data_IF_603176766187
#
_entry.id   IF_603176766187
#
_cell.length_a   1.000
_cell.length_b   1.000
_cell.length_c   1.000
_cell.angle_alpha   90.00
_cell.angle_beta   90.00
_cell.angle_gamma   90.00
#
_symmetry.space_group_name_H-M   'P 1'
#
loop_
_entity.id
_entity.type
_entity.pdbx_description
1 polymer ?
#
# COMPACT_ATOMS: atom_id res chain seq x y z
N UNK A 1 -15.04 8.32 18.62
CA UNK A 1 -13.96 7.21 18.59
C UNK A 1 -12.86 7.74 18.81
N UNK A 2 -11.73 6.64 18.98
CA UNK A 2 -10.61 6.75 19.73
C UNK A 2 -9.99 5.57 19.31
N UNK A 3 -8.38 5.99 18.72
CA UNK A 3 -7.20 5.15 18.59
C UNK A 3 -6.41 5.25 19.15
N UNK A 4 -5.23 3.99 19.64
CA UNK A 4 -3.81 4.18 20.26
C UNK A 4 -3.43 2.71 19.15
N UNK A 5 -1.85 3.02 19.23
CA UNK A 5 -0.83 2.13 18.40
C UNK A 5 0.51 2.75 19.11
N UNK A 6 1.44 1.33 19.19
CA UNK A 6 2.47 1.34 19.29
C UNK A 6 4.01 1.43 18.09
N UNK A 7 5.09 2.22 18.81
CA UNK A 7 5.84 2.46 17.67
C UNK A 7 6.85 0.89 17.44
N UNK A 8 7.18 0.37 16.56
CA UNK A 8 8.51 -0.38 16.85
C UNK A 8 9.78 0.21 16.53
N UNK A 9 10.27 0.63 17.47
CA UNK A 9 11.44 1.78 17.18
C UNK A 9 12.78 0.58 17.89
N UNK A 10 14.28 0.70 17.04
CA UNK A 10 15.08 0.16 17.21
C UNK A 10 15.54 0.70 18.48
N UNK A 11 16.38 0.02 19.53
CA UNK A 11 16.59 0.44 20.40
C UNK A 11 18.58 0.87 20.61
N UNK A 12 18.66 2.10 20.68
CA UNK A 12 19.90 2.59 20.48
C UNK A 12 20.46 2.79 21.77
N UNK A 13 20.36 2.61 22.40
CA UNK A 13 20.61 2.89 24.12
C UNK A 13 20.28 4.44 24.47
N UNK A 14 19.29 4.92 23.53
CA UNK A 14 19.46 6.67 23.71
C UNK A 14 18.45 6.93 25.06
N UNK A 15 18.45 7.20 26.41
CA UNK A 15 17.88 7.90 27.40
C UNK A 15 17.03 8.42 27.24
N UNK A 16 17.10 9.30 25.91
CA UNK A 16 15.89 10.32 26.09
C UNK A 16 14.55 8.93 24.78
N UNK A 17 13.61 8.52 24.99
CA UNK A 17 12.47 7.71 23.84
C UNK A 17 12.06 8.85 22.86
N UNK A 18 12.46 9.89 22.51
CA UNK A 18 12.36 11.66 21.42
C UNK A 18 14.04 11.30 20.84
N UNK A 19 14.66 10.88 21.21
CA UNK A 19 16.15 11.23 20.44
C UNK A 19 16.57 9.69 19.49
N UNK A 20 15.33 8.61 19.73
CA UNK A 20 15.93 7.73 19.03
C UNK A 20 15.54 7.21 17.43
N UNK A 21 16.79 6.97 16.46
CA UNK A 21 16.77 7.39 15.29
C UNK A 21 15.58 6.50 14.76
N UNK A 22 15.03 7.42 13.85
CA UNK A 22 13.60 6.87 13.14
C UNK A 22 13.65 6.55 11.70
N UNK A 23 14.90 6.18 11.53
CA UNK A 23 15.46 5.59 10.25
C UNK A 23 15.27 3.70 10.53
N UNK A 24 15.36 2.79 8.91
CA UNK A 24 15.53 1.30 9.56
C UNK A 24 16.57 1.36 9.41
N UNK A 25 16.59 0.01 10.28
CA UNK A 25 17.74 -1.24 10.04
C UNK A 25 17.37 -2.55 9.60
N UNK A 26 18.49 -2.97 9.04
CA UNK A 26 18.41 -4.41 8.38
C UNK A 26 19.41 -5.24 8.96
N UNK A 27 18.96 -6.47 9.70
CA UNK A 27 19.90 -7.45 9.71
C UNK A 27 19.68 -8.44 9.12
N UNK A 28 20.95 -8.87 8.38
CA UNK A 28 20.81 -10.16 7.70
C UNK A 28 21.83 -11.19 8.23
N UNK A 29 21.20 -12.32 8.51
CA UNK A 29 21.62 -13.64 8.92
C UNK A 29 21.55 -14.41 7.60
N UNK A 30 22.98 -15.03 6.94
CA UNK A 30 22.87 -16.14 6.15
C UNK A 30 23.96 -16.88 6.49
N UNK A 31 23.99 -17.59 7.62
CA UNK A 31 24.92 -18.48 8.15
C UNK A 31 24.96 -19.39 6.87
N UNK A 32 25.85 -20.44 6.79
CA UNK A 32 26.32 -21.59 5.43
C UNK A 32 25.64 -20.96 4.40
N UNK A 33 25.32 -19.54 3.78
CA UNK A 33 24.88 -18.81 2.62
C UNK A 33 24.22 -19.46 1.69
N UNK A 34 23.03 -19.75 2.64
CA UNK A 34 21.81 -20.55 2.17
C UNK A 34 20.68 -20.60 3.47
N UNK A 35 19.41 -19.56 2.48
CA UNK A 35 18.61 -19.18 3.51
C UNK A 35 18.47 -17.83 4.32
N UNK A 36 18.69 -16.86 3.43
CA UNK A 36 18.73 -15.63 4.17
C UNK A 36 17.66 -15.54 5.38
N UNK A 37 17.95 -14.86 6.58
CA UNK A 37 17.14 -14.34 7.37
C UNK A 37 16.98 -12.59 7.74
N UNK A 38 16.31 -12.03 6.97
CA UNK A 38 16.36 -10.32 6.95
C UNK A 38 15.13 -9.78 7.88
N UNK A 39 15.77 -8.93 8.95
CA UNK A 39 15.24 -8.45 9.74
C UNK A 39 15.15 -7.41 9.56
N UNK A 40 13.39 -6.45 9.91
CA UNK A 40 13.15 -5.14 9.38
C UNK A 40 12.89 -4.25 10.61
N UNK A 41 13.72 -3.48 11.31
CA UNK A 41 13.15 -2.70 12.85
C UNK A 41 12.98 -1.15 12.03
N UNK A 42 12.05 -0.53 12.89
CA UNK A 42 11.96 0.94 12.17
C UNK A 42 10.98 0.98 11.25
N UNK A 43 10.88 1.85 10.41
CA UNK A 43 10.70 2.15 8.68
C UNK A 43 9.23 3.28 9.06
N UNK A 44 9.31 4.27 8.74
CA UNK A 44 7.75 4.94 8.24
C UNK A 44 7.25 4.05 7.09
N UNK A 45 5.50 4.55 7.07
CA UNK A 45 4.71 4.71 6.01
C UNK A 45 4.96 5.47 4.93
N UNK A 46 5.31 6.51 5.30
CA UNK A 46 6.22 7.56 4.13
C UNK A 46 7.53 7.17 3.48
N UNK A 47 8.62 6.29 3.82
CA UNK A 47 9.73 5.27 3.64
C UNK A 47 9.57 4.40 3.04
N UNK A 48 8.26 3.34 3.21
CA UNK A 48 8.21 1.96 2.77
C UNK A 48 8.42 1.48 1.56
N UNK A 49 8.33 2.31 0.53
CA UNK A 49 8.55 1.37 -0.66
C UNK A 49 10.40 1.52 -1.28
N UNK A 50 10.67 2.79 -0.48
CA UNK A 50 12.22 2.73 -0.69
C UNK A 50 12.92 1.64 0.19
N UNK A 51 12.37 1.36 1.39
CA UNK A 51 13.26 0.54 2.61
C UNK A 51 12.69 -0.91 1.69
N UNK A 52 11.61 -1.19 1.21
CA UNK A 52 11.66 -2.53 0.39
C UNK A 52 12.45 -2.54 -1.06
N UNK A 53 12.48 -1.78 -1.26
CA UNK A 53 13.39 -1.79 -2.79
C UNK A 53 15.42 -2.13 -2.01
N UNK A 54 15.28 -0.93 -0.65
CA UNK A 54 17.07 -1.63 -0.37
C UNK A 54 16.81 -2.69 0.33
N UNK A 55 16.02 -3.45 0.85
CA UNK A 55 15.91 -4.40 1.47
C UNK A 55 16.24 -6.00 0.59
N UNK A 56 15.35 -5.96 -0.91
CA UNK A 56 15.65 -6.46 -1.71
C UNK A 56 16.92 -6.60 -2.56
N UNK A 57 17.32 -5.66 -2.15
CA UNK A 57 19.03 -5.46 -2.57
C UNK A 57 20.03 -6.09 -1.63
N UNK A 58 19.82 -5.78 -0.87
CA UNK A 58 20.27 -7.12 0.52
C UNK A 58 20.11 -8.66 0.43
N UNK A 59 18.88 -8.99 0.08
CA UNK A 59 19.35 -10.43 -0.18
C UNK A 59 19.16 -10.70 -1.78
N UNK A 60 19.71 -9.80 -2.46
CA UNK A 60 19.81 -10.06 -3.73
C UNK A 60 20.95 -11.00 -4.37
N UNK A 61 21.80 -10.95 -3.59
CA UNK A 61 23.31 -12.24 -3.53
C UNK A 61 22.82 -13.66 -3.34
N UNK A 62 21.48 -13.54 -3.05
CA UNK A 62 20.87 -15.12 -2.32
C UNK A 62 19.65 -15.28 -3.53
N UNK A 63 19.68 -14.51 -4.51
CA UNK A 63 18.44 -15.19 -5.81
C UNK A 63 18.77 -14.58 -7.13
N UNK A 64 20.42 -15.35 -7.92
CA UNK A 64 21.17 -14.95 -9.07
C UNK A 64 19.87 -14.58 -10.19
N UNK A 65 18.76 -15.15 -10.26
CA UNK A 65 17.53 -14.77 -10.72
C UNK A 65 16.58 -13.15 -11.08
N UNK A 66 16.96 -12.84 -9.58
CA UNK A 66 16.47 -11.36 -9.21
C UNK A 66 16.55 -10.41 -9.83
N UNK A 67 15.49 -9.44 -10.49
CA UNK A 67 15.30 -8.35 -11.63
C UNK A 67 15.47 -7.14 -10.12
N UNK A 68 16.04 -6.21 -11.36
CA UNK A 68 16.25 -4.67 -10.98
C UNK A 68 14.94 -4.32 -10.15
N UNK A 69 15.31 -3.25 -9.54
CA UNK A 69 14.17 -2.29 -8.21
C UNK A 69 13.04 -1.82 -9.69
N UNK A 70 12.26 -2.08 -9.32
CA UNK A 70 10.84 -1.18 -10.55
C UNK A 70 9.75 -0.59 -9.61
N UNK A 71 9.58 -0.85 -8.37
CA UNK A 71 8.47 -0.17 -7.69
C UNK A 71 8.10 1.34 -7.96
N UNK A 72 9.33 2.25 -8.12
CA UNK A 72 8.99 3.64 -8.67
C UNK A 72 8.25 4.22 -9.44
N UNK A 73 8.02 3.09 -11.05
CA UNK A 73 7.57 3.46 -11.80
C UNK A 73 6.24 2.70 -11.94
N UNK A 74 5.53 1.80 -10.92
CA UNK A 74 4.15 1.28 -11.53
C UNK A 74 3.04 1.88 -10.60
N UNK A 75 2.10 1.90 -10.95
CA UNK A 75 0.68 2.57 -9.96
C UNK A 75 1.07 1.18 -9.01
N UNK A 76 0.16 1.63 -7.63
CA UNK A 76 -0.49 0.49 -7.10
C UNK A 76 -1.58 -0.45 -7.50
N UNK A 77 -2.23 -1.44 -7.38
CA UNK A 77 -3.44 -1.64 -7.67
C UNK A 77 -4.44 -0.82 -7.31
N UNK A 78 -5.43 -0.49 -7.96
CA UNK A 78 -6.41 0.79 -8.18
C UNK A 78 -6.14 1.94 -8.11
N UNK A 79 -4.46 2.24 -8.16
CA UNK A 79 -4.06 3.23 -8.75
C UNK A 79 -3.42 4.27 -9.82
N UNK A 80 -4.45 2.95 -10.74
CA UNK A 80 -3.29 2.95 -12.03
C UNK A 80 -4.72 4.20 -12.67
N UNK A 81 -5.50 5.49 -12.63
CA UNK A 81 -6.25 6.26 -12.78
C UNK A 81 -5.64 6.96 -13.99
N UNK A 82 -6.62 6.79 -15.17
CA UNK A 82 -5.64 7.61 -16.71
C UNK A 82 -4.74 9.38 -15.86
N UNK A 83 -3.65 9.32 -16.24
CA UNK A 83 -3.26 10.42 -16.02
C UNK A 83 -3.14 11.35 -14.86
N UNK A 84 -3.37 10.26 -13.60
CA UNK A 84 -3.40 10.36 -12.62
C UNK A 84 -4.56 11.21 -11.91
N UNK A 85 -5.47 11.82 -12.72
CA UNK A 85 -6.73 12.72 -12.52
C UNK A 85 -7.77 11.80 -12.15
N UNK A 86 -8.17 12.24 -10.94
CA UNK A 86 -9.34 11.92 -9.86
C UNK A 86 -10.60 12.08 -10.27
N UNK A 87 -10.80 13.60 -10.57
CA UNK A 87 -11.71 14.57 -11.07
C UNK A 87 -12.38 13.98 -12.67
N UNK A 88 -11.47 13.64 -12.73
CA UNK A 88 -12.14 12.86 -14.71
C UNK A 88 -12.35 11.57 -14.01
N UNK A 89 -11.63 10.59 -13.51
CA UNK A 89 -12.40 9.30 -13.00
C UNK A 89 -13.66 9.53 -12.49
N UNK A 90 -13.58 10.25 -11.53
CA UNK A 90 -15.31 10.48 -10.64
C UNK A 90 -16.22 10.82 -11.60
N UNK A 91 -15.86 11.57 -12.45
CA UNK A 91 -16.68 12.15 -13.55
C UNK A 91 -17.04 10.71 -14.25
N UNK A 92 -16.35 10.00 -14.87
CA UNK A 92 -16.81 8.94 -15.85
C UNK A 92 -17.65 8.12 -14.93
N UNK A 93 -17.00 7.32 -13.76
CA UNK A 93 -17.58 6.35 -12.85
C UNK A 93 -19.06 7.11 -12.85
N UNK A 94 -19.63 8.02 -12.28
CA UNK A 94 -20.82 8.42 -11.94
C UNK A 94 -21.53 8.36 -13.30
N UNK A 95 -21.20 8.83 -14.80
CA UNK A 95 -21.62 8.71 -15.99
C UNK A 95 -21.72 7.26 -16.43
N UNK A 96 -20.45 5.98 -15.85
CA UNK A 96 -20.84 4.32 -15.95
C UNK A 96 -21.65 3.62 -15.17
N UNK A 97 -22.05 4.92 -13.73
CA UNK A 97 -23.16 3.80 -12.80
C UNK A 97 -24.05 4.85 -12.70
N UNK A 98 -24.99 5.68 -13.39
CA UNK A 98 -25.81 6.74 -12.91
C UNK A 98 -27.17 6.22 -12.17
N UNK A 99 -27.36 4.54 -11.54
CA UNK A 99 -28.05 4.20 -10.86
C UNK A 99 -27.39 4.56 -9.14
N UNK A 100 -26.22 4.70 -9.28
CA UNK A 100 -25.43 4.61 -7.84
C UNK A 100 -25.62 6.09 -7.26
N UNK A 101 -25.45 6.51 -6.23
CA UNK A 101 -25.72 7.58 -5.81
C UNK A 101 -24.11 8.19 -5.67
N UNK A 102 -24.56 9.67 -5.64
CA UNK A 102 -23.18 10.19 -5.97
C UNK A 102 -21.76 10.13 -4.80
N UNK A 103 -22.41 9.68 -3.17
CA UNK A 103 -21.77 9.49 -2.63
C UNK A 103 -21.33 8.28 -2.45
N UNK A 104 -21.83 7.47 -2.90
CA UNK A 104 -21.47 6.04 -3.00
C UNK A 104 -20.34 5.58 -4.04
N UNK A 105 -20.50 6.62 -5.27
CA UNK A 105 -19.21 6.35 -6.19
C UNK A 105 -18.48 6.87 -5.85
N UNK A 106 -18.54 8.25 -5.18
CA UNK A 106 -17.68 8.91 -4.46
C UNK A 106 -16.48 8.23 -3.66
N UNK A 107 -16.94 6.98 -2.67
CA UNK A 107 -16.54 6.47 -1.86
C UNK A 107 -15.93 5.12 -2.12
N UNK A 108 -16.64 4.52 -3.29
CA UNK A 108 -15.94 3.39 -3.91
C UNK A 108 -14.90 4.38 -5.03
N UNK A 109 -14.75 5.38 -5.59
CA UNK A 109 -13.48 6.02 -6.34
C UNK A 109 -12.32 6.02 -5.71
N UNK A 110 -12.52 6.38 -4.15
CA UNK A 110 -12.00 7.17 -3.42
C UNK A 110 -10.95 5.63 -2.61
N UNK A 111 -12.03 4.33 -1.87
CA UNK A 111 -11.42 3.24 -1.25
C UNK A 111 -11.05 2.06 -2.74
N UNK A 112 -11.14 2.12 -3.57
CA UNK A 112 -10.91 1.42 -4.97
C UNK A 112 -10.16 1.31 -6.12
N UNK A 113 -10.55 2.88 -6.16
CA UNK A 113 -10.03 3.23 -7.78
C UNK A 113 -10.51 2.77 -8.94
N UNK A 114 -9.64 2.39 -9.76
CA UNK A 114 -9.88 1.86 -11.38
C UNK A 114 -10.48 0.49 -10.69
N UNK A 115 -10.46 -0.33 -9.59
CA UNK A 115 -11.18 -1.66 -9.18
C UNK A 115 -12.23 -1.34 -8.91
N UNK A 116 -13.05 -0.04 -9.02
CA UNK A 116 -14.60 0.18 -8.36
C UNK A 116 -15.48 -0.40 -9.59
N UNK A 117 -15.06 -0.47 -10.97
CA UNK A 117 -15.59 -1.46 -12.02
C UNK A 117 -15.66 -3.16 -11.23
N UNK A 118 -14.93 -3.37 -11.17
CA UNK A 118 -15.23 -4.76 -11.14
C UNK A 118 -15.39 -5.26 -9.39
N UNK A 119 -15.52 -4.15 -8.97
CA UNK A 119 -16.99 -4.47 -7.65
C UNK A 119 -18.10 -3.98 -7.95
N UNK A 120 -18.58 -3.52 -8.91
CA UNK A 120 -19.92 -3.34 -9.41
C UNK A 120 -20.09 -3.68 -10.84
N UNK A 121 -19.22 -5.25 -11.36
CA UNK A 121 -19.59 -5.47 -12.33
C UNK A 121 -20.59 -6.77 -12.20
N UNK A 122 -22.05 -6.18 -13.01
CA UNK A 122 -23.03 -7.08 -13.09
C UNK A 122 -23.76 -6.29 -12.31
N UNK A 123 -23.51 -5.45 -11.51
CA UNK A 123 -24.61 -4.76 -10.63
C UNK A 123 -25.11 -3.74 -12.02
N UNK A 124 -26.62 -3.52 -11.96
CA UNK A 124 -27.47 -2.59 -12.45
C UNK A 124 -28.36 -1.56 -11.64
N UNK A 125 -28.32 -1.56 -10.48
CA UNK A 125 -29.17 -0.80 -9.08
C UNK A 125 -28.69 -1.10 -8.19
N UNK A 126 -28.63 -0.25 -7.26
CA UNK A 126 -28.39 -0.40 -6.15
C UNK A 126 -29.05 -1.52 -5.17
N UNK A 127 -29.96 -1.86 -5.46
CA UNK A 127 -30.70 -3.38 -4.60
C UNK A 127 -29.75 -4.40 -5.15
N UNK A 128 -28.99 -4.51 -6.30
CA UNK A 128 -28.07 -5.88 -6.91
C UNK A 128 -26.63 -5.58 -5.75
N UNK A 129 -26.63 -4.53 -5.14
CA UNK A 129 -25.47 -4.44 -3.91
C UNK A 129 -25.49 -5.17 -3.00
N UNK A 130 -27.01 -5.78 -2.54
CA UNK A 130 -27.42 -6.44 -1.81
C UNK A 130 -27.55 -6.31 -0.49
N UNK A 131 -27.75 -6.69 0.90
CA UNK A 131 -27.95 -5.91 1.67
C UNK A 131 -27.43 -4.77 2.56
N UNK A 132 -27.98 -3.73 2.86
CA UNK A 132 -27.40 -2.38 3.43
C UNK A 132 -27.48 -2.85 4.59
N UNK A 133 -26.07 -2.05 5.64
CA UNK A 133 -26.16 -2.62 7.00
C UNK A 133 -26.32 -1.30 7.66
N UNK A 134 -26.35 0.01 7.25
CA UNK A 134 -26.02 0.95 7.50
C UNK A 134 -26.25 2.60 6.31
#
# INVERSE_FOLDING_TARGET
YSFSGVRPLYDDNADNPSAVTRDYIFELDASNGNAPLLSVFGGKITTFRKLSEHALEKIQPFFPTMKKAWTAKIPLPGGDLPNADFEQFLSDLHVEFPWLSPSLVKHYARSYGTRARQLLAGAQSEADLGRRFG
#
